data_IF_059265685517
#
_entry.id   IF_059265685517
#
_cell.length_a   1.000
_cell.length_b   1.000
_cell.length_c   1.000
_cell.angle_alpha   90.00
_cell.angle_beta   90.00
_cell.angle_gamma   90.00
#
_symmetry.space_group_name_H-M   'P 1'
#
loop_
_entity.id
_entity.type
_entity.pdbx_description
1 polymer ?
#
# COMPACT_ATOMS: atom_id res chain seq x y z
N UNK A 1 3.67 -8.69 -3.64
CA UNK A 1 3.80 -7.88 -5.54
C UNK A 1 3.25 -9.26 -6.33
N UNK A 2 2.72 -8.42 -7.66
CA UNK A 2 2.45 -9.84 -8.48
C UNK A 2 3.16 -8.63 -9.80
N UNK A 3 3.52 -9.44 -10.87
CA UNK A 3 4.13 -8.57 -12.42
C UNK A 3 3.49 -9.23 -13.25
N UNK A 4 3.38 -8.81 -14.16
CA UNK A 4 3.66 -9.40 -16.15
C UNK A 4 4.50 -8.03 -17.10
N UNK A 5 4.98 -8.13 -18.09
CA UNK A 5 5.50 -7.35 -18.76
C UNK A 5 4.87 -6.25 -19.07
N UNK A 6 3.78 -6.57 -18.94
CA UNK A 6 2.84 -4.51 -18.69
C UNK A 6 2.17 -4.40 -17.63
N UNK A 7 2.07 -4.93 -16.34
CA UNK A 7 1.36 -5.14 -15.47
C UNK A 7 2.39 -4.92 -14.12
N UNK A 8 1.97 -4.04 -13.13
CA UNK A 8 2.72 -4.20 -12.12
C UNK A 8 2.07 -3.62 -11.28
N UNK A 9 1.83 -4.72 -9.88
CA UNK A 9 0.68 -4.53 -8.37
C UNK A 9 1.34 -4.78 -7.54
N UNK A 10 1.10 -4.28 -6.42
CA UNK A 10 1.74 -3.74 -5.10
C UNK A 10 0.57 -4.20 -4.37
N UNK A 11 0.76 -4.77 -3.45
CA UNK A 11 -0.44 -4.43 -1.93
C UNK A 11 0.63 -4.90 -0.92
N UNK A 12 -0.11 -4.29 0.19
CA UNK A 12 0.52 -4.31 1.31
C UNK A 12 -0.70 -4.46 2.80
N UNK A 13 -0.65 -5.28 3.19
CA UNK A 13 -1.56 -6.31 3.94
C UNK A 13 -1.40 -5.23 5.30
N UNK A 14 -2.71 -4.97 5.54
CA UNK A 14 -3.01 -4.28 6.81
C UNK A 14 -2.63 -5.61 8.61
N UNK A 15 -1.43 -4.74 9.34
CA UNK A 15 -1.88 -5.98 10.17
C UNK A 15 -2.60 -5.72 10.95
N UNK A 16 -3.18 -6.83 11.88
CA UNK A 16 -4.25 -7.24 12.73
C UNK A 16 -4.46 -7.33 14.01
N UNK A 17 -2.70 -6.48 14.65
CA UNK A 17 -2.43 -5.95 15.79
C UNK A 17 -3.08 -6.83 16.87
N UNK A 18 -2.92 -7.78 16.66
CA UNK A 18 -3.64 -9.19 17.36
C UNK A 18 -4.91 -9.21 17.75
N UNK A 19 -5.75 -8.09 17.06
CA UNK A 19 -7.35 -8.43 16.79
C UNK A 19 -8.12 -9.47 16.16
N UNK A 20 -9.15 -9.78 16.68
CA UNK A 20 -10.22 -10.79 16.10
C UNK A 20 -10.38 -9.94 14.67
N UNK A 21 -10.48 -11.09 13.54
CA UNK A 21 -10.32 -10.87 11.97
C UNK A 21 -11.78 -11.21 11.74
N UNK A 22 -12.53 -11.71 12.31
CA UNK A 22 -13.91 -12.87 11.60
C UNK A 22 -13.49 -13.80 10.53
N UNK A 23 -12.48 -14.09 10.17
CA UNK A 23 -12.11 -14.64 8.91
C UNK A 23 -10.62 -15.55 9.94
N UNK A 24 -10.65 -17.29 9.13
CA UNK A 24 -9.79 -18.09 9.42
C UNK A 24 -8.54 -17.84 8.54
N UNK A 25 -8.76 -17.04 7.12
CA UNK A 25 -7.32 -17.28 6.35
C UNK A 25 -6.20 -16.65 6.85
N UNK A 26 -6.39 -15.17 7.30
CA UNK A 26 -5.02 -14.35 7.50
C UNK A 26 -4.95 -13.16 6.66
N UNK A 27 -4.14 -12.31 6.57
CA UNK A 27 -4.00 -11.07 5.39
C UNK A 27 -2.86 -11.87 4.78
N UNK A 28 -1.76 -12.83 4.91
CA UNK A 28 -1.31 -13.80 3.77
C UNK A 28 -1.57 -14.57 2.74
N UNK A 29 -2.67 -14.91 3.30
CA UNK A 29 -3.68 -15.38 2.33
C UNK A 29 -4.22 -14.36 1.21
N UNK A 30 -5.43 -13.64 1.79
CA UNK A 30 -5.99 -12.34 1.36
C UNK A 30 -5.09 -11.69 0.27
N UNK A 31 -3.90 -11.49 0.46
CA UNK A 31 -3.04 -10.42 -0.37
C UNK A 31 -2.72 -11.69 -1.27
N UNK A 32 -2.24 -13.26 -1.55
CA UNK A 32 -2.19 -13.75 -2.30
C UNK A 32 -3.03 -13.74 -3.04
N UNK A 33 -4.38 -14.30 -2.65
CA UNK A 33 -5.39 -14.66 -3.82
C UNK A 33 -5.62 -13.18 -4.05
N UNK A 34 -5.76 -12.14 -3.69
CA UNK A 34 -6.35 -10.75 -4.79
C UNK A 34 -5.54 -10.85 -5.60
N UNK A 35 -4.10 -10.33 -5.35
CA UNK A 35 -2.55 -10.58 -6.04
C UNK A 35 -3.15 -11.29 -7.68
N UNK A 36 -3.36 -12.57 -7.46
CA UNK A 36 -3.83 -13.72 -8.33
C UNK A 36 -5.00 -13.09 -9.06
N UNK A 37 -6.17 -13.16 -7.70
CA UNK A 37 -7.70 -12.20 -9.40
C UNK A 37 -7.40 -10.91 -9.87
N UNK A 38 -6.55 -9.99 -9.29
CA UNK A 38 -6.40 -8.67 -10.00
C UNK A 38 -5.73 -8.94 -11.16
N UNK A 39 -4.47 -10.04 -11.45
CA UNK A 39 -3.59 -10.80 -12.18
C UNK A 39 -4.39 -11.27 -13.32
N UNK A 40 -5.49 -11.64 -13.43
CA UNK A 40 -6.22 -12.63 -14.03
C UNK A 40 -7.46 -11.48 -14.61
N UNK A 41 -7.73 -11.12 -13.59
CA UNK A 41 -9.20 -9.17 -14.05
C UNK A 41 -8.22 -8.72 -14.75
N UNK A 42 -7.25 -7.87 -14.76
CA UNK A 42 -6.74 -6.58 -15.64
C UNK A 42 -6.00 -7.12 -16.80
N UNK A 43 -5.93 -8.49 -17.15
CA UNK A 43 -5.07 -9.14 -18.17
C UNK A 43 -5.58 -8.89 -19.15
N UNK A 44 -6.62 -8.52 -19.21
CA UNK A 44 -8.03 -7.55 -20.79
C UNK A 44 -7.21 -6.13 -20.70
N UNK A 45 -6.71 -5.53 -21.35
CA UNK A 45 -6.55 -3.72 -21.84
C UNK A 45 -7.73 -3.33 -21.65
N UNK A 46 -8.58 -3.35 -22.59
CA UNK A 46 -9.97 -2.46 -22.57
C UNK A 46 -10.78 -2.29 -21.41
N UNK A 47 -10.65 -3.66 -20.16
CA UNK A 47 -11.20 -3.73 -18.79
C UNK A 47 -10.59 -2.10 -17.99
N UNK A 48 -11.67 -1.31 -17.68
CA UNK A 48 -10.69 0.18 -16.34
C UNK A 48 -10.13 -0.72 -15.37
N UNK A 49 -8.99 -0.34 -14.40
CA UNK A 49 -8.68 -0.66 -13.65
C UNK A 49 -9.32 -0.77 -12.17
N UNK A 50 -10.52 -0.18 -12.00
CA UNK A 50 -11.21 -0.11 -10.69
C UNK A 50 -12.18 -1.40 -10.75
N UNK A 51 -13.09 -1.62 -12.36
CA UNK A 51 -13.85 -2.56 -12.52
C UNK A 51 -13.30 -3.61 -12.02
N UNK A 52 -11.72 -4.38 -12.83
CA UNK A 52 -10.84 -5.07 -12.40
C UNK A 52 -11.05 -5.38 -10.86
N UNK A 53 -10.13 -4.14 -10.21
CA UNK A 53 -10.29 -4.38 -9.08
C UNK A 53 -11.51 -5.09 -8.60
N UNK A 54 -12.59 -4.34 -8.44
CA UNK A 54 -13.92 -4.80 -7.69
C UNK A 54 -14.19 -6.07 -8.24
N UNK A 55 -14.22 -6.65 -9.67
CA UNK A 55 -14.13 -7.82 -10.18
C UNK A 55 -13.61 -8.39 -9.31
N UNK A 56 -12.12 -8.32 -8.71
CA UNK A 56 -11.56 -9.23 -8.01
C UNK A 56 -11.51 -9.41 -6.72
N UNK A 57 -12.27 -8.24 -5.92
CA UNK A 57 -12.42 -8.09 -4.93
C UNK A 57 -13.53 -8.70 -4.18
N UNK A 58 -14.77 -9.01 -5.41
CA UNK A 58 -15.86 -9.69 -5.12
C UNK A 58 -15.16 -11.34 -5.47
N UNK A 59 -14.56 -11.46 -6.30
CA UNK A 59 -13.92 -13.33 -6.39
C UNK A 59 -13.87 -13.54 -5.22
N UNK A 60 -12.46 -12.90 -4.67
CA UNK A 60 -11.88 -13.26 -3.64
C UNK A 60 -13.06 -13.26 -2.49
N UNK A 61 -14.08 -12.55 -1.95
CA UNK A 61 -14.86 -12.22 -1.18
C UNK A 61 -15.53 -14.01 -1.07
N UNK A 62 -16.32 -14.13 -2.42
CA UNK A 62 -16.90 -16.13 -2.76
C UNK A 62 -15.78 -16.71 -2.09
N UNK A 63 -14.45 -16.26 -1.99
CA UNK A 63 -13.71 -17.58 -1.61
C UNK A 63 -13.71 -17.51 0.12
N UNK A 64 -14.59 -16.72 0.73
CA UNK A 64 -14.83 -16.29 1.97
C UNK A 64 -16.14 -17.32 2.83
N UNK A 65 -17.09 -17.97 2.39
CA UNK A 65 -18.28 -18.47 2.37
C UNK A 65 -18.76 -18.64 3.69
N UNK A 66 -17.56 -18.98 4.49
CA UNK A 66 -17.64 -18.95 6.10
C UNK A 66 -17.41 -17.95 7.32
N UNK A 67 -16.60 -16.79 6.32
CA UNK A 67 -15.94 -15.77 7.16
C UNK A 67 -17.38 -14.50 7.49
N UNK A 68 -16.61 -13.88 8.66
CA UNK A 68 -17.36 -12.27 8.69
C UNK A 68 -17.01 -11.67 7.96
N UNK A 69 -16.92 -11.18 6.89
CA UNK A 69 -16.66 -9.98 5.74
C UNK A 69 -17.03 -8.37 6.45
N UNK A 70 -17.71 -8.75 7.24
CA UNK A 70 -18.25 -7.45 7.76
C UNK A 70 -17.84 -6.96 9.24
N UNK A 71 -16.85 -7.91 9.55
CA UNK A 71 -16.08 -7.66 10.83
C UNK A 71 -14.84 -6.30 10.71
N UNK A 72 -14.70 -5.39 10.85
CA UNK A 72 -13.65 -4.35 10.78
C UNK A 72 -12.37 -4.88 10.93
N UNK A 73 -11.94 -6.22 11.48
CA UNK A 73 -10.90 -7.18 11.64
C UNK A 73 -10.87 -7.63 10.45
N UNK A 74 -11.55 -7.76 9.50
CA UNK A 74 -11.36 -8.71 8.30
C UNK A 74 -10.20 -8.56 7.69
N UNK A 75 -9.20 -9.82 7.20
CA UNK A 75 -8.06 -8.75 6.38
C UNK A 75 -8.33 -8.18 5.37
N UNK A 76 -7.29 -6.72 5.27
CA UNK A 76 -7.42 -5.97 4.65
C UNK A 76 -6.24 -5.71 3.72
N UNK A 77 -6.21 -5.51 2.47
CA UNK A 77 -5.04 -4.62 1.96
C UNK A 77 -4.53 -2.83 0.99
N UNK A 78 -3.72 -2.52 1.05
CA UNK A 78 -3.65 -1.23 -0.07
C UNK A 78 -3.45 -1.87 -1.53
N UNK A 79 -3.60 -1.16 -2.09
CA UNK A 79 -3.56 -1.65 -3.44
C UNK A 79 -2.86 -0.53 -4.62
N UNK A 80 -1.95 -0.75 -5.52
CA UNK A 80 -0.88 0.01 -6.66
C UNK A 80 -0.75 -0.78 -7.22
N UNK A 81 -1.84 -0.52 -8.90
CA UNK A 81 -1.90 -1.03 -9.84
C UNK A 81 -1.08 0.28 -10.85
N UNK A 82 0.00 -0.28 -12.00
CA UNK A 82 0.09 0.58 -13.26
C UNK A 82 0.23 -0.40 -13.95
N UNK A 83 -0.42 -0.48 -15.45
CA UNK A 83 -0.40 -1.10 -16.37
C UNK A 83 -0.23 -0.44 -17.93
N UNK A 84 0.92 -0.61 -18.13
CA UNK A 84 1.00 -0.50 -19.98
C UNK A 84 0.03 -0.71 -20.52
N UNK A 85 -0.47 0.29 -21.15
CA UNK A 85 -1.73 -0.50 -22.45
C UNK A 85 -0.84 0.71 -23.50
N UNK A 86 -0.64 0.36 -24.91
CA UNK A 86 -0.25 0.68 -25.85
C UNK A 86 0.98 1.50 -25.30
N UNK A 87 0.42 3.11 -25.80
CA UNK A 87 1.36 4.11 -25.40
C UNK A 87 1.10 5.10 -24.01
N UNK A 88 -0.01 4.53 -23.35
CA UNK A 88 -0.04 5.02 -22.05
C UNK A 88 0.06 4.66 -21.10
N UNK A 89 0.19 4.28 -19.76
CA UNK A 89 0.53 4.47 -18.52
C UNK A 89 -0.61 4.48 -17.42
N UNK A 90 -1.66 3.71 -17.21
CA UNK A 90 -2.98 3.88 -16.49
C UNK A 90 -2.53 3.31 -15.16
N UNK A 91 -2.41 4.18 -14.06
CA UNK A 91 -2.42 3.67 -13.24
C UNK A 91 -3.86 3.28 -11.74
N UNK A 92 -4.13 2.81 -10.01
CA UNK A 92 -4.96 2.68 -9.78
C UNK A 92 -4.10 2.74 -8.34
N UNK A 93 -4.65 3.43 -7.56
CA UNK A 93 -4.12 3.83 -6.44
C UNK A 93 -5.15 3.75 -5.07
N UNK A 94 -5.28 2.53 -4.25
CA UNK A 94 -5.94 2.14 -3.01
C UNK A 94 -5.37 2.84 -1.51
N UNK A 95 -5.69 3.06 -1.04
CA UNK A 95 -5.04 3.58 0.35
C UNK A 95 -3.26 3.89 -0.24
N UNK A 96 -2.17 3.95 1.35
CA UNK A 96 -1.18 4.41 1.14
C UNK A 96 0.12 3.84 0.28
N UNK A 97 -0.33 2.95 -0.31
CA UNK A 97 1.21 2.31 -1.37
C UNK A 97 0.90 3.02 -2.64
N UNK A 98 2.46 4.23 -2.58
CA UNK A 98 2.25 4.78 -3.81
C UNK A 98 2.81 4.51 -4.98
N UNK A 99 2.41 5.26 -6.60
CA UNK A 99 3.29 4.88 -7.48
C UNK A 99 4.26 6.09 -7.65
N UNK A 100 5.16 6.31 -8.36
CA UNK A 100 5.82 7.48 -8.37
C UNK A 100 6.58 7.42 -9.99
N UNK A 101 6.30 8.03 -10.55
CA UNK A 101 6.63 8.26 -12.13
C UNK A 101 7.28 9.47 -12.06
N UNK A 102 8.90 8.98 -12.55
CA UNK A 102 10.01 9.82 -13.26
C UNK A 102 9.96 10.37 -14.50
N UNK A 103 9.30 11.89 -14.64
CA UNK A 103 9.00 12.88 -16.25
C UNK A 103 10.37 13.52 -15.90
N UNK A 104 10.58 13.79 -17.37
CA UNK A 104 11.60 14.71 -17.75
C UNK A 104 11.98 15.94 -16.45
N UNK A 105 12.53 15.66 -15.52
CA UNK A 105 13.23 16.30 -14.45
C UNK A 105 12.01 16.58 -13.36
N UNK A 106 11.21 15.55 -13.27
CA UNK A 106 10.20 15.58 -11.79
C UNK A 106 9.92 14.30 -11.48
N UNK A 107 9.84 14.34 -10.46
CA UNK A 107 9.03 13.25 -9.61
C UNK A 107 7.07 13.49 -9.35
N UNK A 108 6.49 12.70 -9.71
CA UNK A 108 4.75 12.99 -9.27
C UNK A 108 4.22 11.52 -8.65
N UNK A 109 4.25 11.83 -7.06
CA UNK A 109 3.98 10.11 -6.48
C UNK A 109 2.42 10.50 -6.53
N UNK A 110 2.00 9.61 -6.87
CA UNK A 110 0.39 8.85 -6.51
C UNK A 110 0.05 8.51 -5.72
N UNK A 111 -0.49 8.94 -4.59
CA UNK A 111 -1.10 7.88 -3.78
C UNK A 111 -2.34 8.61 -3.07
N UNK A 112 -2.83 8.05 -1.63
CA UNK A 112 -4.21 8.15 -1.10
C UNK A 112 -3.99 8.05 0.56
N UNK A 113 -3.63 9.75 0.74
CA UNK A 113 -3.39 9.74 2.28
C UNK A 113 -4.57 9.65 3.26
N UNK A 114 -5.68 9.72 2.67
CA UNK A 114 -6.79 9.34 3.60
C UNK A 114 -6.97 8.64 4.75
N UNK A 115 -6.50 7.36 4.58
CA UNK A 115 -5.70 6.48 6.15
C UNK A 115 -4.96 7.66 7.10
N UNK A 116 -4.10 8.38 6.87
CA UNK A 116 -3.34 9.62 7.24
C UNK A 116 -4.24 10.40 8.08
N UNK A 117 -5.27 11.00 7.45
CA UNK A 117 -5.82 12.04 7.61
C UNK A 117 -7.03 11.67 9.07
N UNK A 118 -7.15 10.38 9.31
CA UNK A 118 -8.46 9.89 10.45
C UNK A 118 -8.04 9.76 11.74
N UNK A 119 -8.08 10.01 12.13
CA UNK A 119 -7.81 10.08 14.14
C UNK A 119 -6.38 10.44 14.60
N UNK A 120 -6.63 12.22 13.94
CA UNK A 120 -5.03 12.35 14.16
C UNK A 120 -4.16 12.25 15.65
N UNK A 121 -5.15 12.29 16.30
CA UNK A 121 -4.87 12.96 18.15
C UNK A 121 -4.47 11.57 18.57
N UNK A 122 -5.48 10.40 17.97
CA UNK A 122 -4.65 8.72 19.00
C UNK A 122 -3.37 8.49 18.02
N UNK A 123 -3.32 8.89 16.73
CA UNK A 123 -2.15 8.51 16.18
C UNK A 123 -1.16 9.65 17.22
N UNK A 124 -0.84 10.50 17.33
CA UNK A 124 -0.12 11.24 18.27
C UNK A 124 0.22 10.90 19.63
N UNK A 125 -0.95 10.21 19.96
CA UNK A 125 -1.12 9.44 20.92
C UNK A 125 -0.12 8.15 20.99
N UNK A 126 -0.05 7.35 20.20
CA UNK A 126 1.04 6.36 19.72
C UNK A 126 2.60 6.85 19.52
N UNK A 127 2.26 7.82 18.96
CA UNK A 127 4.05 8.41 18.73
C UNK A 127 4.43 9.03 19.56
N UNK A 128 3.67 9.73 20.85
CA UNK A 128 4.21 9.98 21.75
C UNK A 128 5.32 8.66 23.05
N UNK A 129 5.26 7.50 22.22
CA UNK A 129 5.33 6.20 22.87
C UNK A 129 6.48 5.66 21.79
N UNK A 130 8.02 4.66 22.84
CA UNK A 130 8.61 4.33 22.26
C UNK A 130 8.07 3.18 21.30
N UNK A 131 8.47 2.75 20.75
CA UNK A 131 8.02 1.03 20.31
C UNK A 131 8.45 0.17 21.29
N UNK A 132 7.84 -0.82 21.16
CA UNK A 132 7.43 -2.01 22.00
C UNK A 132 7.23 -1.83 23.70
N UNK A 133 7.26 -0.30 23.77
CA UNK A 133 6.40 -0.05 25.66
C UNK A 133 5.45 -0.84 25.83
N UNK A 134 4.65 -0.74 27.00
CA UNK A 134 3.48 -0.95 27.28
C UNK A 134 3.13 -0.14 27.28
N UNK A 135 2.87 0.90 27.14
CA UNK A 135 2.01 2.64 26.50
C UNK A 135 1.64 2.45 25.13
N UNK A 136 2.99 2.07 24.48
CA UNK A 136 2.59 1.99 22.92
C UNK A 136 1.41 1.12 22.05
N UNK A 137 2.14 0.05 22.99
CA UNK A 137 1.19 -1.26 22.50
C UNK A 137 -0.79 -0.88 22.88
N UNK A 138 -0.47 0.05 23.90
CA UNK A 138 -1.94 0.19 24.28
C UNK A 138 -2.63 0.85 23.36
N UNK A 139 -1.48 2.38 23.59
CA UNK A 139 -2.48 3.63 22.40
C UNK A 139 -2.45 2.93 20.94
N UNK A 140 -1.54 1.99 20.41
CA UNK A 140 -1.80 1.31 19.18
C UNK A 140 -2.91 0.91 18.59
N UNK A 141 -3.16 -0.35 19.98
CA UNK A 141 -4.33 -1.15 20.20
C UNK A 141 -5.70 -0.50 19.87
N UNK A 142 -5.49 0.77 20.78
CA UNK A 142 -7.30 1.57 20.73
C UNK A 142 -7.23 2.00 19.07
N UNK A 143 -5.94 2.98 18.71
CA UNK A 143 -5.92 3.16 18.02
C UNK A 143 -6.22 2.54 16.24
N UNK A 144 -5.39 1.24 16.67
CA UNK A 144 -5.78 0.10 15.32
C UNK A 144 -7.66 -0.18 15.47
N UNK A 145 -8.34 -0.37 16.66
CA UNK A 145 -9.43 -0.42 16.72
C UNK A 145 -10.04 0.82 16.16
N UNK A 146 -10.62 1.98 16.60
CA UNK A 146 -10.96 3.13 16.00
C UNK A 146 -11.03 3.01 14.79
N UNK A 147 -9.21 3.06 14.13
CA UNK A 147 -9.11 3.26 12.73
C UNK A 147 -9.95 2.58 11.88
N UNK A 148 -10.32 1.17 12.50
CA UNK A 148 -11.25 0.18 11.22
C UNK A 148 -12.15 0.17 11.63
N UNK A 149 -12.93 1.14 12.68
CA UNK A 149 -14.63 1.52 12.63
C UNK A 149 -14.59 1.81 11.71
N UNK A 150 -13.79 3.23 11.19
CA UNK A 150 -13.85 4.29 9.71
C UNK A 150 -13.36 3.46 8.68
N UNK A 151 -12.80 2.05 8.14
CA UNK A 151 -13.03 1.67 7.10
C UNK A 151 -14.14 1.28 6.06
N UNK A 152 -13.24 1.93 5.05
CA UNK A 152 -14.72 1.68 3.41
C UNK A 152 -16.26 2.43 4.20
N UNK A 153 -15.79 3.00 4.72
CA UNK A 153 -16.94 4.61 5.15
C UNK A 153 -16.43 5.76 4.47
N UNK A 154 -17.91 6.78 4.15
CA UNK A 154 -17.83 7.53 3.69
C UNK A 154 -17.02 8.51 5.01
N UNK A 155 -16.87 8.92 6.05
CA UNK A 155 -15.94 9.54 7.00
C UNK A 155 -14.70 9.05 7.02
N UNK A 156 -14.37 8.00 6.27
CA UNK A 156 -12.94 7.23 7.17
C UNK A 156 -12.27 7.35 5.74
N UNK A 157 -11.51 6.10 5.76
CA UNK A 157 -10.93 5.57 4.75
C UNK A 157 -10.91 4.42 3.77
N UNK A 158 -10.48 4.35 2.43
CA UNK A 158 -10.56 3.34 1.39
C UNK A 158 -9.36 1.94 1.60
N UNK A 159 -9.79 0.39 1.43
CA UNK A 159 -8.85 0.13 1.03
C UNK A 159 -9.33 -1.55 0.38
N UNK A 160 -8.59 -2.02 -0.16
CA UNK A 160 -9.22 -3.64 -0.40
C UNK A 160 -9.60 -4.20 0.63
N UNK A 161 -10.76 -4.91 0.86
CA UNK A 161 -11.52 -5.68 1.79
C UNK A 161 -12.36 -6.78 1.19
N UNK A 162 -13.46 -7.20 2.16
CA UNK A 162 -14.27 -7.77 1.84
C UNK A 162 -15.78 -6.92 1.03
N UNK A 163 -15.26 -5.40 0.69
CA UNK A 163 -16.57 -4.81 -0.08
C UNK A 163 -15.56 -4.26 -1.41
N UNK A 164 -16.56 -4.95 -2.47
CA UNK A 164 -16.00 -4.23 -3.55
C UNK A 164 -16.15 -3.23 -4.25
N UNK A 165 -17.12 -2.81 -3.45
CA UNK A 165 -17.87 -1.00 -3.51
C UNK A 165 -16.31 0.22 -3.14
N UNK A 166 -15.20 -0.69 -2.52
CA UNK A 166 -14.33 0.38 -2.49
C UNK A 166 -13.10 0.65 -3.90
N UNK A 167 -13.26 -0.41 -4.71
CA UNK A 167 -12.77 0.28 -6.00
C UNK A 167 -12.96 1.45 -6.49
N UNK A 168 -14.60 1.81 -6.24
CA UNK A 168 -15.09 3.23 -7.38
C UNK A 168 -14.32 4.24 -6.20
N UNK A 169 -13.67 4.29 -4.99
CA UNK A 169 -13.19 5.03 -4.43
C UNK A 169 -11.30 4.61 -4.51
N UNK A 170 -10.62 4.19 -5.19
CA UNK A 170 -9.91 4.18 -5.79
C UNK A 170 -9.28 5.34 -6.61
N UNK A 171 -8.31 6.17 -6.47
CA UNK A 171 -7.49 7.16 -7.44
C UNK A 171 -7.30 6.87 -8.72
N UNK A 172 -7.68 6.98 -10.00
CA UNK A 172 -6.95 6.45 -11.21
C UNK A 172 -7.09 7.24 -11.80
N UNK A 173 -5.80 7.38 -12.71
CA UNK A 173 -5.74 8.09 -14.19
C UNK A 173 -4.60 7.13 -15.04
N UNK A 174 -4.37 8.34 -15.74
CA UNK A 174 -3.40 7.73 -17.33
C UNK A 174 -2.39 8.32 -17.70
N UNK A 175 -1.60 8.71 -17.53
CA UNK A 175 0.09 9.36 -18.09
C UNK A 175 0.35 8.50 -19.81
N UNK A 176 0.52 9.36 -20.37
CA UNK A 176 1.67 8.88 -21.72
C UNK A 176 2.56 8.87 -21.39
N UNK A 177 2.92 7.45 -22.05
CA UNK A 177 4.26 6.33 -22.10
C UNK A 177 5.55 7.70 -22.58
N UNK A 178 5.50 8.37 -23.05
CA UNK A 178 6.51 9.34 -23.67
C UNK A 178 6.88 10.25 -22.55
N UNK A 179 6.38 10.40 -21.84
CA UNK A 179 6.29 11.65 -20.68
C UNK A 179 7.04 10.62 -19.64
N UNK A 180 7.08 9.46 -19.21
CA UNK A 180 7.54 9.05 -17.91
C UNK A 180 8.66 8.10 -18.21
N UNK A 181 10.11 8.03 -17.87
CA UNK A 181 11.42 7.34 -18.31
C UNK A 181 11.25 6.28 -17.29
N UNK A 182 11.15 6.24 -16.50
CA UNK A 182 10.86 5.23 -15.45
C UNK A 182 9.37 4.86 -14.51
N UNK A 183 9.19 4.34 -14.00
CA UNK A 183 8.50 4.61 -12.36
C UNK A 183 8.61 3.34 -11.36
N UNK A 184 8.30 3.92 -10.09
CA UNK A 184 8.25 2.82 -9.23
C UNK A 184 6.69 2.47 -8.44
N UNK A 185 6.36 1.26 -8.37
CA UNK A 185 5.55 0.58 -7.74
C UNK A 185 5.76 0.27 -6.31
N UNK A 186 5.11 0.68 -5.08
CA UNK A 186 5.85 0.38 -3.45
C UNK A 186 4.69 0.26 -2.84
N UNK A 187 5.21 -0.35 -1.65
CA UNK A 187 4.61 0.01 -0.17
C UNK A 187 4.71 1.04 0.32
N UNK A 188 4.28 1.61 1.04
CA UNK A 188 4.43 2.58 2.44
C UNK A 188 6.27 2.85 3.00
N UNK A 189 6.67 1.40 3.41
CA UNK A 189 7.46 1.11 4.08
C UNK A 189 8.61 1.25 3.09
N UNK A 190 8.56 1.48 1.40
CA UNK A 190 9.56 1.67 1.03
C UNK A 190 9.76 3.48 1.11
N UNK A 191 8.20 3.98 0.49
CA UNK A 191 8.53 5.80 0.41
C UNK A 191 8.87 6.03 1.38
N UNK A 192 8.99 5.87 2.57
CA UNK A 192 9.32 6.68 4.09
C UNK A 192 10.80 6.81 4.00
N UNK A 193 12.06 6.39 3.29
CA UNK A 193 12.69 6.97 2.69
C UNK A 193 12.77 9.03 2.51
N UNK A 194 11.72 8.50 1.81
CA UNK A 194 11.61 10.37 1.61
C UNK A 194 10.65 10.93 2.34
N UNK A 195 9.35 10.22 2.58
CA UNK A 195 8.34 11.04 3.12
C UNK A 195 8.31 11.17 4.60
N UNK A 196 8.89 9.85 5.33
CA UNK A 196 8.71 10.17 7.03
C UNK A 196 10.23 10.54 7.11
N UNK A 197 11.13 9.90 6.76
CA UNK A 197 12.63 9.70 7.68
C UNK A 197 13.69 10.91 6.55
N UNK A 198 12.77 11.30 5.70
CA UNK A 198 13.60 12.25 5.12
C UNK A 198 15.05 11.89 4.92
N UNK A 199 15.16 10.82 4.41
CA UNK A 199 17.27 10.58 4.22
C UNK A 199 17.40 10.45 2.89
N UNK A 200 16.38 10.44 2.11
CA UNK A 200 16.47 10.20 0.55
C UNK A 200 15.50 11.18 -0.10
N UNK A 201 15.80 11.71 -1.21
CA UNK A 201 15.10 12.39 -2.46
C UNK A 201 14.37 11.42 -3.11
N UNK A 202 13.77 11.52 -4.46
CA UNK A 202 13.12 10.72 -5.04
C UNK A 202 14.49 10.37 -6.57
N UNK A 203 14.90 11.54 -6.44
CA UNK A 203 16.01 11.64 -6.89
C UNK A 203 17.24 10.75 -7.13
N UNK A 204 17.66 10.31 -5.42
CA UNK A 204 18.12 8.94 -4.40
C UNK A 204 17.93 8.00 -4.85
N UNK A 205 16.28 7.76 -4.91
CA UNK A 205 15.58 6.50 -5.01
C UNK A 205 15.63 6.05 -6.32
N UNK A 206 14.96 6.40 -6.87
CA UNK A 206 15.24 6.18 -8.75
C UNK A 206 16.70 6.02 -9.26
N UNK A 207 18.07 7.13 -8.65
CA UNK A 207 19.26 6.33 -8.88
C UNK A 207 19.87 5.33 -7.91
N UNK A 208 19.37 4.74 -6.93
CA UNK A 208 19.33 4.01 -6.51
C UNK A 208 19.21 2.36 -7.39
N UNK A 209 17.87 2.63 -7.70
CA UNK A 209 17.01 1.71 -8.81
C UNK A 209 17.43 1.40 -9.77
N UNK A 210 18.08 2.33 -10.67
CA UNK A 210 19.00 2.63 -11.62
C UNK A 210 19.99 1.47 -11.82
N UNK A 211 20.66 1.69 -10.67
CA UNK A 211 22.23 1.12 -10.41
C UNK A 211 22.34 0.09 -10.02
N UNK A 212 21.56 -0.26 -9.27
CA UNK A 212 21.67 -0.89 -8.39
C UNK A 212 20.60 -1.93 -7.79
N UNK A 213 19.31 -1.46 -8.07
CA UNK A 213 18.41 -2.20 -8.26
C UNK A 213 17.41 -2.55 -6.68
N UNK A 214 16.09 -3.16 -7.00
CA UNK A 214 15.15 -2.62 -6.19
C UNK A 214 15.39 -3.45 -4.71
N UNK A 215 16.60 -4.30 -4.84
CA UNK A 215 17.37 -5.16 -3.50
C UNK A 215 18.32 -3.89 -2.79
N UNK A 216 18.95 -3.26 -2.90
CA UNK A 216 19.24 -1.95 -2.48
C UNK A 216 18.75 -1.13 -1.93
N UNK A 217 17.67 -0.78 -2.16
CA UNK A 217 16.58 0.00 -2.30
C UNK A 217 16.31 -0.72 -0.53
N UNK A 218 15.50 -1.66 -0.72
CA UNK A 218 15.24 -2.22 0.17
C UNK A 218 16.24 -2.29 1.81
N UNK A 219 17.60 -2.96 1.56
CA UNK A 219 18.69 -2.60 2.13
C UNK A 219 18.54 -1.29 2.97
N UNK A 220 18.77 -0.18 2.45
CA UNK A 220 18.62 1.22 2.64
C UNK A 220 17.66 1.34 3.31
N UNK A 221 16.62 1.03 3.56
CA UNK A 221 15.52 1.16 4.82
C UNK A 221 15.55 0.79 5.52
N UNK A 222 16.05 -0.75 5.31
CA UNK A 222 16.41 -1.39 6.80
C UNK A 222 17.73 -0.78 7.11
N UNK A 223 18.28 -0.32 6.86
CA UNK A 223 19.81 0.11 7.38
C UNK A 223 19.69 1.61 8.06
N UNK A 224 18.72 2.51 7.34
CA UNK A 224 17.70 3.34 7.95
C UNK A 224 17.35 3.26 9.17
N UNK A 225 16.28 2.10 9.16
CA UNK A 225 15.05 1.97 10.41
C UNK A 225 16.14 1.33 11.96
N UNK A 226 17.59 0.54 11.82
CA UNK A 226 18.17 0.41 12.28
C UNK A 226 19.20 1.40 13.32
N UNK A 227 18.87 2.51 12.48
CA UNK A 227 19.76 3.74 12.83
C UNK A 227 18.43 4.76 14.66
N UNK A 228 17.35 3.67 14.27
CA UNK A 228 16.49 4.33 15.38
C UNK A 228 15.68 3.19 15.32
N UNK A 229 16.03 2.32 16.53
CA UNK A 229 15.42 0.95 17.05
C UNK A 229 13.87 0.68 17.54
N UNK A 230 14.13 2.16 18.08
CA UNK A 230 12.87 2.46 19.32
C UNK A 230 11.75 3.74 18.70
N UNK A 231 12.22 4.17 17.32
CA UNK A 231 10.87 4.65 16.91
C UNK A 231 10.89 6.02 17.64
N UNK A 232 12.38 6.65 18.36
CA UNK A 232 12.31 7.75 19.24
C UNK A 232 12.56 8.75 18.01
N UNK A 233 13.46 8.97 16.68
CA UNK A 233 13.90 9.55 16.15
C UNK A 233 12.63 9.63 14.94
N UNK A 234 11.89 8.72 14.78
CA UNK A 234 10.69 8.49 13.27
C UNK A 234 9.93 7.52 14.12
N UNK A 235 8.52 8.32 15.01
CA UNK A 235 7.80 7.68 15.26
C UNK A 235 6.76 6.89 14.92
N UNK A 236 6.75 5.44 15.01
CA UNK A 236 6.31 4.60 14.11
C UNK A 236 5.41 3.25 14.79
N UNK A 237 4.84 2.68 14.38
CA UNK A 237 3.70 1.71 14.96
C UNK A 237 4.57 -0.15 15.23
N UNK A 238 5.54 -0.19 14.42
CA UNK A 238 6.63 -1.15 14.35
C UNK A 238 7.81 -0.98 14.17
N UNK A 239 8.68 -1.59 14.74
CA UNK A 239 10.49 -1.30 14.33
C UNK A 239 10.77 -1.83 13.21
N UNK A 240 10.28 -1.92 11.83
CA UNK A 240 10.06 -1.75 10.36
C UNK A 240 9.08 -2.36 9.57
N UNK A 241 8.73 -2.03 8.83
CA UNK A 241 7.24 -1.98 8.01
C UNK A 241 7.43 -3.26 6.98
N UNK A 242 7.07 -3.65 6.32
CA UNK A 242 6.67 -4.46 4.90
C UNK A 242 7.22 -3.89 3.83
N UNK A 243 8.98 -3.92 2.73
CA UNK A 243 9.48 -3.16 2.12
C UNK A 243 9.00 -3.91 0.95
N UNK A 244 7.97 -3.47 -0.33
CA UNK A 244 7.97 -4.00 -1.40
C UNK A 244 8.28 -2.76 -2.37
N UNK A 245 8.80 -3.19 -3.64
CA UNK A 245 9.19 -1.90 -4.85
C UNK A 245 8.87 -3.14 -6.05
N UNK A 246 8.26 -2.86 -6.97
CA UNK A 246 7.95 -2.82 -8.31
C UNK A 246 8.83 -1.71 -9.34
N UNK A 247 9.84 -2.20 -9.98
CA UNK A 247 10.66 -1.01 -10.84
C UNK A 247 10.33 -1.22 -11.87
N UNK A 248 9.98 -0.30 -12.76
CA UNK A 248 9.61 -0.28 -14.11
C UNK A 248 9.66 0.30 -14.99
N UNK A 249 10.58 -0.01 -16.22
CA UNK A 249 11.36 0.61 -17.25
C UNK A 249 10.94 -0.07 -18.34
N UNK A 250 10.94 1.00 -19.49
CA UNK A 250 10.48 0.77 -20.93
C UNK A 250 11.15 1.21 -22.38
#
# INVERSE_FOLDING_TARGET
MAATPSLAIVLDGLSTAGLSTGCSHGVPWYVAHLGGQLLASLAEPDQSLSEGLADALERVAHLHPRCDLKNPGTPSATVAVLRRRYEVLDHLVLADSPIVLATNGDFTALTDLRVDSVLPEMRAEVEQHETHTPGHREALQRFVLAQRQLRNTADGYWVAAGDSRAAAHAQTGSTPLKEVRDAAVMSDGVSRLVTEYQTATWDDVFTTLRSEGPRRLIQDVRDTEATDPTGRRWPRYKSGDDAAVAYCQW
#
